data_IF_950779446396
#
_entry.id   IF_950779446396
#
_cell.length_a   1.000
_cell.length_b   1.000
_cell.length_c   1.000
_cell.angle_alpha   90.00
_cell.angle_beta   90.00
_cell.angle_gamma   90.00
#
_symmetry.space_group_name_H-M   'P 1'
#
loop_
_entity.id
_entity.type
_entity.pdbx_description
1 polymer ?
#
# COMPACT_ATOMS: atom_id res chain seq x y z
N UNK A 1 -1.28 -29.47 9.22
CA UNK A 1 0.18 -28.92 9.05
C UNK A 1 -0.49 -27.38 9.00
N UNK A 2 -1.19 -26.78 8.16
CA UNK A 2 -1.75 -25.73 7.85
C UNK A 2 -0.68 -24.76 7.91
N UNK A 3 -1.62 -23.23 8.19
CA UNK A 3 -1.11 -22.53 8.44
C UNK A 3 0.17 -21.90 9.62
N UNK A 4 -0.37 -22.73 10.40
CA UNK A 4 0.76 -22.73 11.59
C UNK A 4 2.57 -23.39 10.91
N UNK A 5 2.54 -23.64 10.10
CA UNK A 5 3.78 -24.22 9.94
C UNK A 5 4.44 -23.79 8.64
N UNK A 6 3.14 -22.71 8.14
CA UNK A 6 3.51 -21.95 6.80
C UNK A 6 3.97 -20.43 7.62
N UNK A 7 3.34 -19.91 8.45
CA UNK A 7 3.92 -18.38 9.01
C UNK A 7 5.82 -18.60 9.13
N UNK A 8 5.41 -20.06 10.57
CA UNK A 8 6.90 -20.24 11.15
C UNK A 8 8.15 -20.26 10.20
N UNK A 9 7.83 -20.97 8.85
CA UNK A 9 8.58 -21.42 7.68
C UNK A 9 9.22 -20.23 7.54
N UNK A 10 7.89 -19.05 6.75
CA UNK A 10 8.43 -17.73 6.60
C UNK A 10 8.95 -16.71 7.01
N UNK A 11 8.59 -16.64 8.48
CA UNK A 11 9.06 -15.50 10.05
C UNK A 11 10.29 -16.54 9.79
N UNK A 12 10.76 -17.55 9.41
CA UNK A 12 12.15 -18.32 9.99
C UNK A 12 13.54 -17.63 8.69
N UNK A 13 12.89 -17.40 7.21
CA UNK A 13 13.20 -16.93 6.31
C UNK A 13 13.42 -15.93 6.31
N UNK A 14 12.96 -15.04 7.02
CA UNK A 14 12.60 -13.71 6.89
C UNK A 14 13.96 -13.39 8.06
N UNK A 15 13.67 -13.76 9.08
CA UNK A 15 15.07 -13.54 9.78
C UNK A 15 16.39 -13.56 9.39
N UNK A 16 16.50 -14.91 8.44
CA UNK A 16 17.80 -15.20 7.87
C UNK A 16 18.22 -14.05 7.10
N UNK A 17 17.95 -13.07 6.50
CA UNK A 17 18.08 -12.60 5.28
C UNK A 17 19.11 -11.18 5.88
N UNK A 18 20.08 -11.20 4.73
CA UNK A 18 21.63 -10.40 5.20
C UNK A 18 21.81 -9.65 3.68
N UNK A 19 22.86 -9.24 4.18
CA UNK A 19 22.99 -8.21 3.35
C UNK A 19 22.96 -8.28 1.86
N UNK A 20 23.43 -9.39 1.46
CA UNK A 20 23.41 -10.51 -0.20
C UNK A 20 22.00 -10.78 -0.40
N UNK A 21 21.23 -10.90 0.36
CA UNK A 21 19.47 -11.10 0.24
C UNK A 21 18.89 -9.99 -0.16
N UNK A 22 19.64 -9.04 0.15
CA UNK A 22 18.76 -7.77 0.36
C UNK A 22 19.39 -7.16 -1.25
N UNK A 23 20.37 -7.41 -1.40
CA UNK A 23 21.64 -7.15 -2.93
C UNK A 23 20.65 -7.73 -3.81
N UNK A 24 20.23 -8.98 -3.85
CA UNK A 24 20.23 -9.88 -5.02
C UNK A 24 18.86 -9.68 -5.06
N UNK A 25 18.15 -8.48 -4.33
CA UNK A 25 16.97 -8.32 -4.51
C UNK A 25 16.58 -7.17 -4.92
N UNK A 26 17.51 -6.44 -4.98
CA UNK A 26 17.09 -5.61 -5.60
C UNK A 26 15.61 -5.37 -6.78
N UNK A 27 16.25 -6.63 -7.43
CA UNK A 27 15.39 -6.99 -8.32
C UNK A 27 13.86 -7.88 -7.65
N UNK A 28 13.68 -8.15 -6.31
CA UNK A 28 13.49 -8.74 -5.70
C UNK A 28 12.47 -9.21 -5.21
N UNK A 29 11.75 -8.09 -5.32
CA UNK A 29 9.75 -8.28 -4.59
C UNK A 29 9.80 -9.87 -4.43
N UNK A 30 11.00 -10.35 -5.26
CA UNK A 30 10.44 -11.41 -4.88
C UNK A 30 10.70 -12.12 -4.76
N UNK A 31 11.65 -12.54 -4.35
CA UNK A 31 12.11 -13.43 -3.64
C UNK A 31 11.43 -14.09 -2.29
N UNK A 32 10.39 -13.17 -1.90
CA UNK A 32 9.83 -13.78 -0.60
C UNK A 32 7.95 -13.93 -1.31
N UNK A 33 7.73 -14.49 -1.96
CA UNK A 33 6.14 -14.17 -2.30
C UNK A 33 4.79 -14.18 -1.14
N UNK A 34 4.01 -13.37 -1.40
CA UNK A 34 3.16 -13.19 -0.23
C UNK A 34 1.60 -13.74 -0.36
N UNK A 35 1.95 -14.63 -1.67
CA UNK A 35 1.20 -16.14 -1.93
C UNK A 35 0.98 -16.95 -0.88
N UNK A 36 -0.36 -17.29 -0.38
CA UNK A 36 -0.30 -18.18 0.58
C UNK A 36 -0.80 -17.39 1.71
N UNK A 37 0.00 -16.48 2.27
CA UNK A 37 -0.15 -16.01 3.61
C UNK A 37 -1.30 -14.60 3.39
N UNK A 38 -1.35 -13.84 2.87
CA UNK A 38 -2.10 -12.84 2.56
C UNK A 38 -2.64 -12.97 0.86
N UNK A 39 -4.00 -12.58 1.07
CA UNK A 39 -4.47 -12.74 -0.87
C UNK A 39 -4.12 -11.50 -1.82
N UNK A 40 -3.90 -11.55 -3.16
CA UNK A 40 -3.55 -10.47 -3.56
C UNK A 40 -3.86 -9.23 -3.07
N UNK A 41 -5.53 -9.17 -2.52
CA UNK A 41 -5.83 -7.49 -2.54
C UNK A 41 -5.39 -7.28 -1.52
N UNK A 42 -5.70 -7.86 -0.11
CA UNK A 42 -4.79 -7.72 0.85
C UNK A 42 -3.21 -7.06 0.95
N UNK A 43 -2.89 -8.29 0.32
CA UNK A 43 -1.28 -7.28 0.05
C UNK A 43 -1.49 -6.38 -0.67
N UNK A 44 -2.00 -5.89 -1.34
CA UNK A 44 -2.01 -4.87 -2.41
C UNK A 44 -2.59 -3.59 -1.58
N UNK A 45 -3.37 -3.25 -0.58
CA UNK A 45 -3.90 -2.44 0.25
C UNK A 45 -3.10 -2.09 1.23
N UNK A 46 -2.24 -3.30 1.78
CA UNK A 46 -0.77 -3.08 2.86
C UNK A 46 0.07 -2.25 2.17
N UNK A 47 0.36 -2.86 0.69
CA UNK A 47 1.71 -2.26 0.30
C UNK A 47 0.87 -0.51 -0.18
N UNK A 48 -0.02 -0.31 -0.27
CA UNK A 48 -0.26 1.19 -0.83
C UNK A 48 -0.16 2.27 0.67
N UNK A 49 -0.66 1.03 1.92
CA UNK A 49 -0.29 1.85 3.44
C UNK A 49 1.23 2.26 3.51
N UNK A 50 2.02 1.04 3.20
CA UNK A 50 3.02 1.55 3.17
C UNK A 50 4.03 2.40 2.75
N UNK A 51 3.44 2.28 1.16
CA UNK A 51 3.83 3.78 -0.15
C UNK A 51 3.45 5.56 0.78
N UNK A 52 2.41 5.39 1.61
CA UNK A 52 1.51 6.59 2.10
C UNK A 52 2.50 7.06 3.31
N UNK A 53 2.95 5.77 4.21
CA UNK A 53 3.86 6.20 5.35
C UNK A 53 5.31 6.57 5.19
N UNK A 54 5.33 6.22 4.13
CA UNK A 54 7.33 6.11 4.00
C UNK A 54 7.27 7.52 2.84
N UNK A 55 6.23 8.36 2.67
CA UNK A 55 5.92 9.32 1.81
C UNK A 55 6.64 9.49 0.14
N UNK A 56 6.23 8.18 -0.40
CA UNK A 56 6.78 8.19 -1.35
C UNK A 56 6.11 9.06 -2.48
N UNK A 57 6.95 8.98 -3.67
CA UNK A 57 6.93 10.10 -4.47
C UNK A 57 5.31 9.81 -5.46
N UNK A 58 4.65 10.94 -6.23
CA UNK A 58 3.40 10.66 -7.01
C UNK A 58 3.36 9.66 -7.53
N UNK A 59 4.21 8.82 -8.02
CA UNK A 59 4.11 8.22 -9.48
C UNK A 59 3.90 6.67 -8.61
N UNK A 60 4.48 6.44 -7.37
CA UNK A 60 4.05 5.14 -6.56
C UNK A 60 3.31 4.92 -6.49
N UNK A 61 2.66 6.64 -5.67
CA UNK A 61 1.47 6.33 -4.85
C UNK A 61 0.30 5.82 -6.09
N UNK A 62 0.35 6.37 -7.34
CA UNK A 62 -0.48 6.27 -8.35
C UNK A 62 -0.41 5.09 -8.69
N UNK A 63 0.90 4.14 -9.08
CA UNK A 63 1.24 2.77 -9.25
C UNK A 63 0.45 2.10 -8.42
N UNK A 64 0.74 2.07 -7.37
CA UNK A 64 0.07 1.42 -5.72
C UNK A 64 -1.47 1.51 -5.55
N UNK A 65 -1.88 2.32 -6.22
CA UNK A 65 -3.54 2.48 -6.05
C UNK A 65 -3.99 1.80 -7.36
N UNK A 66 -3.15 1.99 -8.54
CA UNK A 66 -3.45 1.64 -9.44
C UNK A 66 -3.89 -0.33 -9.56
N UNK A 67 -2.51 -0.46 -9.00
CA UNK A 67 -2.33 -1.94 -8.85
C UNK A 67 -3.48 -2.74 -8.00
N UNK A 68 -3.52 -1.78 -6.42
CA UNK A 68 -4.91 -2.38 -5.71
C UNK A 68 -6.30 -2.85 -6.43
N UNK A 69 -6.55 -1.74 -7.07
CA UNK A 69 -7.69 -1.71 -8.05
C UNK A 69 -7.71 -2.93 -8.55
N UNK A 70 -6.33 -3.23 -9.71
CA UNK A 70 -6.21 -4.69 -10.39
C UNK A 70 -6.28 -5.71 -9.82
N UNK A 71 -6.21 -5.77 -8.36
CA UNK A 71 -6.50 -6.86 -7.41
C UNK A 71 -7.71 -6.59 -7.14
N UNK A 72 -8.61 -5.97 -7.24
CA UNK A 72 -9.89 -6.17 -7.00
C UNK A 72 -9.93 -5.51 -5.52
N UNK A 73 -9.58 -4.34 -5.03
CA UNK A 73 -9.61 -3.71 -4.09
C UNK A 73 -10.52 -2.26 -4.51
N UNK A 74 -11.59 -2.47 -3.60
CA UNK A 74 -12.35 -0.88 -4.22
C UNK A 74 -12.23 0.62 -3.76
N UNK A 75 -12.60 1.40 -4.38
CA UNK A 75 -12.24 2.97 -3.66
C UNK A 75 -12.40 3.45 -2.36
N UNK A 76 -13.60 2.39 -1.70
CA UNK A 76 -13.59 2.46 -0.56
C UNK A 76 -12.54 1.65 0.32
N UNK A 77 -12.28 0.61 0.36
CA UNK A 77 -11.25 0.09 0.63
C UNK A 77 -9.90 0.96 0.75
N UNK A 78 -9.54 1.61 -0.89
CA UNK A 78 -7.75 2.42 -0.44
C UNK A 78 -8.44 2.93 0.50
N UNK A 79 -9.44 4.27 0.71
CA UNK A 79 -9.65 5.28 1.53
C UNK A 79 -9.36 4.56 2.90
N UNK A 80 -10.45 3.56 3.28
CA UNK A 80 -9.92 3.22 4.50
C UNK A 80 -8.56 2.99 5.17
N UNK A 81 -7.35 2.15 3.91
CA UNK A 81 -6.11 1.97 4.10
C UNK A 81 -5.63 3.79 4.36
N UNK A 82 -6.02 4.63 3.53
CA UNK A 82 -5.61 5.80 4.35
C UNK A 82 -6.10 5.99 5.72
N UNK A 83 -7.46 6.06 6.29
CA UNK A 83 -7.18 6.44 7.50
C UNK A 83 -6.90 5.11 7.95
N UNK A 84 -7.09 3.80 7.97
CA UNK A 84 -6.01 3.32 9.29
C UNK A 84 -4.59 3.35 9.44
N UNK A 85 -3.76 3.76 8.07
CA UNK A 85 -2.43 4.44 8.56
C UNK A 85 -2.28 6.15 9.39
N UNK A 86 -3.47 6.35 9.10
CA UNK A 86 -3.11 7.78 9.52
C UNK A 86 -2.44 8.00 11.08
N UNK A 87 -2.79 7.35 11.80
CA UNK A 87 -2.37 7.22 12.86
C UNK A 87 -0.21 7.00 13.46
N UNK A 88 -0.01 5.82 12.56
CA UNK A 88 1.18 5.78 12.52
C UNK A 88 1.87 6.51 11.45
N UNK A 89 1.65 6.98 10.27
CA UNK A 89 2.40 7.61 9.34
C UNK A 89 1.96 9.21 9.40
N UNK A 90 0.94 9.87 10.23
CA UNK A 90 1.07 11.18 10.63
C UNK A 90 -0.18 11.80 9.47
N UNK A 91 -0.51 12.47 9.90
CA UNK A 91 -1.65 13.10 9.24
C UNK A 91 -1.18 13.67 8.15
N UNK A 92 0.26 14.77 8.18
CA UNK A 92 0.64 15.06 6.96
C UNK A 92 1.45 13.98 5.55
N UNK A 93 1.52 13.00 6.07
CA UNK A 93 1.95 11.93 4.85
C UNK A 93 0.59 11.73 4.71
N UNK A 94 -0.53 12.03 5.54
CA UNK A 94 -1.90 10.78 4.45
C UNK A 94 -2.32 12.08 3.64
N UNK A 95 -2.36 12.94 4.02
CA UNK A 95 -2.73 14.55 3.15
C UNK A 95 -2.24 14.78 2.20
N UNK A 96 -0.48 14.70 1.98
CA UNK A 96 0.37 14.64 0.74
C UNK A 96 -0.04 13.57 -0.09
N UNK A 97 -0.33 12.96 0.37
CA UNK A 97 -0.84 11.33 -0.50
C UNK A 97 -2.32 11.92 -1.04
N UNK A 98 -3.11 12.26 -0.87
CA UNK A 98 -4.52 11.98 -0.99
C UNK A 98 -4.87 12.60 -2.78
N UNK A 99 -3.89 13.39 -2.84
CA UNK A 99 -4.54 14.04 -4.40
C UNK A 99 -3.73 13.37 -5.30
N UNK A 100 -3.01 12.21 -5.36
CA UNK A 100 -2.00 10.96 -6.03
C UNK A 100 -2.96 10.15 -5.69
N UNK A 101 -3.83 9.45 -4.88
CA UNK A 101 -4.26 8.47 -4.54
C UNK A 101 -5.89 8.97 -5.36
N UNK A 102 -6.05 9.98 -4.91
CA UNK A 102 -7.45 10.35 -5.83
C UNK A 102 -7.92 10.52 -6.63
N UNK A 103 -6.78 10.73 -7.42
CA UNK A 103 -6.26 10.80 -9.32
C UNK A 103 -6.66 9.30 -9.88
N UNK A 104 -5.36 8.56 -9.08
CA UNK A 104 -5.82 6.72 -9.17
C UNK A 104 -6.62 6.25 -9.36
N UNK A 105 -7.96 6.96 -8.13
CA UNK A 105 -9.02 6.68 -8.35
C UNK A 105 -10.20 7.18 -8.89
N UNK A 106 -9.30 7.93 -10.15
CA UNK A 106 -10.24 8.95 -11.09
C UNK A 106 -11.06 10.26 -10.14
N UNK A 107 -11.19 10.96 -9.18
CA UNK A 107 -11.38 11.52 -8.43
C UNK A 107 -10.52 12.72 -7.70
N UNK A 108 -10.97 14.10 -8.67
CA UNK A 108 -9.85 15.31 -8.86
C UNK A 108 -10.42 16.31 -7.37
N UNK A 109 -10.12 15.90 -6.55
CA UNK A 109 -10.39 16.42 -4.66
C UNK A 109 -10.15 18.33 -5.07
N UNK A 110 -9.13 18.52 -5.91
CA UNK A 110 -9.24 20.12 -6.54
C UNK A 110 -10.20 20.56 -7.10
N UNK A 111 -11.05 19.67 -7.85
CA UNK A 111 -12.13 20.12 -8.57
C UNK A 111 -13.06 20.18 -7.78
N UNK A 112 -13.26 19.35 -6.92
CA UNK A 112 -14.26 19.00 -6.13
C UNK A 112 -14.32 20.57 -4.81
N UNK A 113 -13.18 20.53 -4.18
CA UNK A 113 -12.67 21.32 -3.73
C UNK A 113 -13.93 23.00 -4.22
N UNK A 114 -13.53 23.14 -5.39
CA UNK A 114 -13.84 24.40 -5.66
C UNK A 114 -15.32 24.27 -6.10
N UNK A 115 -15.76 23.87 -6.44
CA UNK A 115 -17.07 23.14 -6.68
C UNK A 115 -18.24 23.33 -5.35
N UNK A 116 -17.33 23.21 -4.44
CA UNK A 116 -18.22 22.94 -2.90
C UNK A 116 -17.52 24.18 -2.04
N UNK A 117 -17.00 25.84 -2.28
CA UNK A 117 -16.41 26.37 -1.52
C UNK A 117 -16.48 26.14 0.06
N UNK A 118 -18.10 26.20 0.55
CA UNK A 118 -17.91 26.10 1.43
C UNK A 118 -18.51 24.54 2.29
N UNK A 119 -17.65 23.81 1.78
CA UNK A 119 -17.42 22.62 1.62
C UNK A 119 -17.28 22.00 3.00
N UNK A 120 -16.86 20.77 3.52
CA UNK A 120 -16.78 19.95 4.79
C UNK A 120 -15.96 20.48 5.75
#
# INVERSE_FOLDING_TARGET
MGQAVRFQEVLRKLAIIDERCVADQAGLSLALPTSGLLDPKTAALVQVGALVAIGSPAVCLEWGTTRALAAGATADEITGVLLAVGPEAGLGRVAGAVPDVAAALGYDVETALLEDPDGP
#
